data_IF_637936696339
#
_entry.id   IF_637936696339
#
_cell.length_a   1.000
_cell.length_b   1.000
_cell.length_c   1.000
_cell.angle_alpha   90.00
_cell.angle_beta   90.00
_cell.angle_gamma   90.00
#
_symmetry.space_group_name_H-M   'P 1'
#
loop_
_entity.id
_entity.type
_entity.pdbx_description
1 polymer ?
#
# COMPACT_ATOMS: atom_id res chain seq x y z
N UNK A 1 -6.11 -4.40 -14.82
CA UNK A 1 -6.73 -3.21 -14.08
C UNK A 1 -5.74 -2.35 -13.05
N UNK A 2 -5.66 -1.07 -13.46
CA UNK A 2 -4.56 -0.80 -11.88
C UNK A 2 -5.26 0.25 -10.91
N UNK A 3 -5.04 0.21 -9.90
CA UNK A 3 -5.25 1.19 -8.99
C UNK A 3 -5.38 2.40 -9.40
N UNK A 4 -4.91 3.14 -10.18
CA UNK A 4 -4.88 4.54 -10.93
C UNK A 4 -6.04 4.62 -11.88
N UNK A 5 -6.48 3.32 -12.20
CA UNK A 5 -8.37 3.54 -12.78
C UNK A 5 -9.08 3.77 -11.97
N UNK A 6 -9.34 3.52 -10.61
CA UNK A 6 -9.74 3.95 -9.37
C UNK A 6 -9.75 4.94 -9.14
N UNK A 7 -8.67 5.18 -9.01
CA UNK A 7 -8.01 6.75 -8.58
C UNK A 7 -8.40 8.07 -9.63
N UNK A 8 -8.43 7.64 -10.78
CA UNK A 8 -8.49 8.42 -11.81
C UNK A 8 -10.19 9.00 -11.85
N UNK A 9 -11.12 7.96 -11.94
CA UNK A 9 -12.27 8.25 -11.91
C UNK A 9 -12.84 8.52 -10.42
N UNK A 10 -12.43 7.75 -9.12
CA UNK A 10 -12.97 8.98 -8.31
C UNK A 10 -12.54 10.50 -8.28
N UNK A 11 -11.21 10.82 -8.62
CA UNK A 11 -10.94 12.16 -9.04
C UNK A 11 -11.65 13.20 -10.16
N UNK A 12 -12.56 12.06 -11.12
CA UNK A 12 -13.10 12.84 -12.35
C UNK A 12 -14.54 12.78 -11.17
N UNK A 13 -15.11 12.07 -10.59
CA UNK A 13 -16.38 12.34 -9.32
C UNK A 13 -16.36 13.63 -8.51
N UNK A 14 -15.36 13.66 -8.06
CA UNK A 14 -14.98 14.23 -6.46
C UNK A 14 -14.92 15.41 -6.53
N UNK A 15 -14.17 15.94 -7.67
CA UNK A 15 -13.49 17.64 -7.42
C UNK A 15 -13.86 18.34 -8.58
N UNK A 16 -14.28 19.54 -8.61
CA UNK A 16 -15.23 20.05 -10.13
C UNK A 16 -15.45 19.78 -11.10
N UNK A 17 -15.75 18.68 -10.75
CA UNK A 17 -15.83 17.93 -12.36
C UNK A 17 -17.29 17.05 -12.24
N UNK A 18 -18.17 17.03 -11.32
CA UNK A 18 -19.64 16.33 -11.54
C UNK A 18 -20.08 16.08 -12.58
N UNK A 19 -20.08 15.05 -13.15
CA UNK A 19 -20.78 14.96 -14.44
C UNK A 19 -22.14 15.41 -14.44
N UNK A 20 -22.25 16.29 -15.38
CA UNK A 20 -23.44 17.35 -15.91
C UNK A 20 -24.88 16.52 -15.47
N UNK A 21 -25.28 15.42 -15.59
CA UNK A 21 -26.21 15.06 -15.03
C UNK A 21 -26.62 14.38 -14.04
N UNK A 22 -25.49 14.67 -12.95
CA UNK A 22 -25.38 14.21 -11.20
C UNK A 22 -26.11 15.55 -10.56
N UNK A 23 -25.84 16.95 -11.67
CA UNK A 23 -26.35 17.97 -10.73
C UNK A 23 -27.65 18.60 -11.20
N UNK A 24 -27.89 18.34 -12.69
CA UNK A 24 -28.64 18.85 -12.77
C UNK A 24 -30.53 18.31 -12.01
N UNK A 25 -31.56 19.40 -11.69
CA UNK A 25 -32.58 19.84 -11.00
C UNK A 25 -33.62 18.52 -11.93
N UNK A 26 -33.47 18.64 -13.29
CA UNK A 26 -34.24 17.17 -14.05
C UNK A 26 -33.93 15.96 -13.65
N UNK A 27 -32.67 15.45 -13.02
CA UNK A 27 -32.48 14.32 -12.98
C UNK A 27 -32.58 13.76 -11.64
N UNK A 28 -32.69 15.01 -10.58
CA UNK A 28 -32.85 14.93 -9.12
C UNK A 28 -33.87 13.49 -8.68
N UNK A 29 -35.14 13.66 -9.46
CA UNK A 29 -36.11 12.29 -9.09
C UNK A 29 -34.98 11.44 -9.35
N UNK A 30 -34.94 10.73 -10.84
CA UNK A 30 -34.31 9.67 -11.48
C UNK A 30 -33.60 9.48 -9.73
N UNK A 31 -32.11 10.03 -9.52
CA UNK A 31 -31.24 9.84 -9.18
C UNK A 31 -31.76 9.60 -7.68
N UNK A 32 -32.40 10.10 -7.02
CA UNK A 32 -33.30 9.77 -5.65
C UNK A 32 -34.10 8.33 -5.98
N UNK A 33 -34.82 7.65 -7.00
CA UNK A 33 -35.51 6.77 -7.47
C UNK A 33 -34.15 5.44 -7.44
N UNK A 34 -32.97 5.35 -7.89
CA UNK A 34 -32.09 4.75 -8.33
C UNK A 34 -31.03 4.69 -7.01
N UNK A 35 -31.17 5.37 -6.26
CA UNK A 35 -30.09 5.54 -4.98
C UNK A 35 -30.80 4.33 -4.31
N UNK A 36 -32.21 5.00 -3.73
CA UNK A 36 -33.35 4.10 -2.74
C UNK A 36 -33.85 2.34 -3.40
N UNK A 37 -33.78 2.49 -4.51
CA UNK A 37 -34.06 1.14 -5.19
C UNK A 37 -33.12 0.42 -5.43
N UNK A 38 -31.95 0.47 -5.74
CA UNK A 38 -30.40 0.09 -5.76
C UNK A 38 -30.33 -1.13 -4.67
N UNK A 39 -30.29 -2.49 -5.33
CA UNK A 39 -29.54 -2.51 -6.96
C UNK A 39 -31.01 -3.28 -7.41
N UNK A 40 -31.95 -3.33 -7.12
CA UNK A 40 -33.58 -3.99 -7.52
C UNK A 40 -34.15 -2.73 -8.21
N UNK A 41 -33.54 -1.96 -9.54
CA UNK A 41 -34.45 -1.27 -9.84
C UNK A 41 -34.98 -2.17 -11.07
N UNK A 42 -36.28 -1.25 -11.44
CA UNK A 42 -37.40 -1.91 -12.01
C UNK A 42 -37.72 -0.37 -13.45
N UNK A 43 -36.95 -0.71 -14.83
CA UNK A 43 -36.72 0.34 -15.68
C UNK A 43 -37.80 0.18 -16.27
N UNK A 44 -38.70 -0.54 -16.58
CA UNK A 44 -40.41 -1.05 -16.99
C UNK A 44 -41.35 -0.65 -16.76
N UNK A 45 -41.26 -0.61 -15.08
CA UNK A 45 -42.57 -0.50 -14.42
C UNK A 45 -42.53 1.48 -14.03
N UNK A 46 -41.52 1.69 -13.75
CA UNK A 46 -40.91 3.20 -12.91
C UNK A 46 -40.76 3.91 -14.07
N UNK A 47 -41.43 4.20 -15.37
CA UNK A 47 -41.16 5.59 -16.25
C UNK A 47 -41.70 6.80 -16.03
N UNK A 48 -42.17 6.76 -14.78
CA UNK A 48 -42.59 8.77 -14.43
C UNK A 48 -41.40 8.92 -13.51
N UNK A 49 -40.53 8.06 -12.85
CA UNK A 49 -39.29 8.81 -12.14
C UNK A 49 -38.21 8.48 -13.24
N UNK A 50 -37.93 7.61 -14.22
CA UNK A 50 -36.94 7.36 -15.39
C UNK A 50 -37.18 8.31 -16.78
N UNK A 51 -38.03 8.82 -16.70
CA UNK A 51 -38.75 9.91 -17.93
C UNK A 51 -37.85 10.96 -18.42
N UNK A 52 -36.39 11.68 -17.49
CA UNK A 52 -35.00 12.35 -17.89
C UNK A 52 -34.49 11.42 -18.11
N UNK A 53 -34.14 9.80 -18.10
CA UNK A 53 -33.45 9.56 -18.19
C UNK A 53 -33.09 8.87 -19.37
N UNK A 54 -34.63 8.43 -20.07
CA UNK A 54 -34.58 7.50 -21.20
C UNK A 54 -34.73 8.96 -22.46
N UNK A 55 -34.88 10.28 -22.06
CA UNK A 55 -34.85 11.41 -23.37
C UNK A 55 -33.26 11.50 -23.56
N UNK A 56 -32.15 11.46 -22.51
CA UNK A 56 -30.63 11.43 -22.65
C UNK A 56 -30.01 10.15 -22.68
N UNK A 57 -30.85 8.73 -22.49
CA UNK A 57 -30.23 7.50 -22.86
C UNK A 57 -28.76 7.17 -23.23
N UNK A 58 -28.78 7.70 -24.30
CA UNK A 58 -27.62 7.63 -25.35
C UNK A 58 -26.04 8.13 -24.99
N UNK A 59 -26.50 9.35 -24.25
CA UNK A 59 -25.44 10.42 -24.26
C UNK A 59 -24.99 9.69 -22.60
N UNK A 60 -25.91 9.41 -21.76
CA UNK A 60 -25.73 9.01 -20.07
C UNK A 60 -24.98 7.55 -20.58
N UNK A 61 -25.23 7.09 -21.44
CA UNK A 61 -25.00 5.36 -21.67
C UNK A 61 -23.37 5.81 -21.86
N UNK A 62 -23.06 6.14 -23.16
CA UNK A 62 -21.74 6.39 -23.49
C UNK A 62 -20.96 6.91 -22.71
N UNK A 63 -21.33 7.79 -21.60
CA UNK A 63 -20.24 8.58 -20.75
C UNK A 63 -20.18 7.95 -19.90
N UNK A 64 -21.22 7.04 -19.32
CA UNK A 64 -21.28 5.80 -17.92
C UNK A 64 -20.14 4.39 -18.64
N UNK A 65 -20.43 4.56 -19.55
CA UNK A 65 -19.34 2.63 -20.11
C UNK A 65 -18.31 2.56 -19.18
N UNK A 66 -17.53 3.72 -19.38
CA UNK A 66 -16.14 3.30 -18.79
C UNK A 66 -16.07 3.53 -17.23
N UNK A 67 -16.54 3.92 -16.61
CA UNK A 67 -17.05 4.46 -15.65
C UNK A 67 -17.81 2.65 -14.77
N UNK A 68 -18.97 2.38 -15.92
CA UNK A 68 -19.30 0.97 -15.11
C UNK A 68 -18.08 -0.21 -15.50
N UNK A 69 -17.47 -0.01 -16.32
CA UNK A 69 -16.37 -1.13 -16.74
C UNK A 69 -15.44 -1.42 -15.52
N UNK A 70 -15.06 0.17 -15.55
CA UNK A 70 -14.03 0.12 -14.16
C UNK A 70 -14.89 -0.87 -12.73
N UNK A 71 -16.20 -0.81 -12.65
CA UNK A 71 -16.98 -1.06 -11.33
C UNK A 71 -17.02 -2.90 -11.55
N UNK A 72 -17.34 -3.16 -12.85
CA UNK A 72 -16.98 -4.86 -13.36
C UNK A 72 -15.98 -5.51 -13.01
N UNK A 73 -14.85 -4.73 -13.44
CA UNK A 73 -13.67 -4.81 -13.13
C UNK A 73 -12.85 -5.24 -11.79
N UNK A 74 -13.25 -4.15 -10.84
CA UNK A 74 -13.08 -4.10 -9.58
C UNK A 74 -13.57 -5.44 -9.26
N UNK A 75 -14.40 -6.03 -9.23
CA UNK A 75 -15.70 -7.04 -8.67
C UNK A 75 -14.82 -8.37 -9.02
N UNK A 76 -14.30 -8.39 -10.83
CA UNK A 76 -13.93 -9.26 -11.11
C UNK A 76 -12.51 -9.50 -10.33
N UNK A 77 -11.34 -8.17 -10.31
CA UNK A 77 -10.89 -8.16 -9.50
C UNK A 77 -10.23 -9.00 -8.46
N UNK A 78 -11.32 -8.46 -7.19
CA UNK A 78 -11.96 -9.02 -6.31
C UNK A 78 -12.25 -10.49 -6.25
N UNK A 79 -13.09 -11.04 -7.34
CA UNK A 79 -13.29 -12.23 -7.09
C UNK A 79 -12.15 -13.48 -7.33
N UNK A 80 -11.17 -12.79 -8.02
CA UNK A 80 -9.76 -13.82 -8.38
C UNK A 80 -8.78 -13.75 -7.44
N UNK A 81 -8.46 -12.42 -6.19
CA UNK A 81 -7.88 -12.19 -5.41
C UNK A 81 -8.48 -13.41 -4.07
N UNK A 82 -10.26 -13.16 -4.02
CA UNK A 82 -10.86 -14.23 -3.22
C UNK A 82 -10.77 -15.03 -2.87
N UNK A 83 -10.64 -15.76 -4.82
CA UNK A 83 -10.22 -17.47 -4.97
C UNK A 83 -8.83 -17.87 -4.80
N UNK A 84 -7.61 -17.04 -5.13
CA UNK A 84 -6.34 -17.12 -4.89
C UNK A 84 -6.24 -17.39 -3.05
N UNK A 85 -6.39 -16.52 -2.26
CA UNK A 85 -6.44 -16.29 -0.64
C UNK A 85 -6.87 -17.92 -0.39
N UNK A 86 -8.06 -17.98 -0.85
CA UNK A 86 -8.53 -19.19 -0.16
C UNK A 86 -7.66 -20.71 -1.02
N UNK A 87 -7.00 -20.42 -2.15
CA UNK A 87 -6.34 -21.28 -2.48
C UNK A 87 -4.94 -21.41 -1.63
N UNK A 88 -4.19 -20.14 -1.49
CA UNK A 88 -3.08 -20.22 -0.31
C UNK A 88 -3.21 -20.81 1.18
N UNK A 89 -4.28 -20.67 1.61
CA UNK A 89 -4.81 -21.14 2.63
C UNK A 89 -5.16 -22.88 2.58
N UNK A 90 -6.05 -23.08 1.51
CA UNK A 90 -6.05 -24.82 1.54
C UNK A 90 -5.11 -25.27 1.19
N UNK A 91 -3.41 -24.61 0.12
CA UNK A 91 -2.65 -25.49 0.40
C UNK A 91 -1.84 -25.46 1.34
N UNK A 92 -1.65 -24.73 2.52
CA UNK A 92 -1.10 -24.46 3.56
C UNK A 92 0.34 -23.58 3.41
N UNK A 93 0.85 -22.76 2.06
CA UNK A 93 1.74 -22.29 1.71
C UNK A 93 2.59 -21.34 3.04
N UNK A 94 3.66 -21.87 2.83
CA UNK A 94 4.41 -21.87 4.23
C UNK A 94 5.44 -20.31 3.91
N UNK A 95 4.96 -19.33 3.88
CA UNK A 95 5.30 -17.56 3.79
C UNK A 95 6.42 -17.38 4.83
N UNK A 96 7.52 -16.98 4.14
CA UNK A 96 8.50 -16.31 5.16
C UNK A 96 9.55 -15.51 4.12
N UNK A 97 9.78 -14.45 4.02
CA UNK A 97 10.17 -13.27 3.65
C UNK A 97 11.89 -13.26 3.62
N UNK A 98 12.05 -14.16 4.54
CA UNK A 98 13.52 -14.58 4.64
C UNK A 98 13.92 -15.48 3.56
N UNK A 99 13.44 -16.57 3.17
CA UNK A 99 13.22 -17.82 2.52
C UNK A 99 12.36 -17.51 0.97
N UNK A 100 11.05 -17.38 1.24
CA UNK A 100 10.65 -17.69 0.21
C UNK A 100 10.25 -15.85 -0.27
N UNK A 101 11.05 -14.81 -0.26
CA UNK A 101 10.81 -13.15 -0.44
C UNK A 101 9.83 -12.93 -1.60
N UNK A 102 10.13 -13.11 -2.96
CA UNK A 102 8.91 -12.95 -3.72
C UNK A 102 7.65 -13.41 -3.75
N UNK A 103 7.64 -14.18 -3.28
CA UNK A 103 6.11 -15.12 -2.52
C UNK A 103 5.33 -14.39 -1.77
N UNK A 104 6.46 -14.24 -0.29
CA UNK A 104 5.77 -13.56 0.38
C UNK A 104 5.14 -12.27 0.22
N UNK A 105 6.53 -11.57 0.23
CA UNK A 105 6.22 -10.13 -0.62
C UNK A 105 5.10 -9.81 -1.41
N UNK A 106 4.95 -10.96 -2.14
CA UNK A 106 3.72 -10.72 -3.37
C UNK A 106 2.13 -10.88 -3.27
N UNK A 107 2.17 -11.93 -2.01
CA UNK A 107 1.27 -11.97 -1.33
C UNK A 107 0.89 -10.61 -0.51
N UNK A 108 1.82 -10.30 0.40
CA UNK A 108 1.14 -9.00 1.15
C UNK A 108 1.03 -7.72 0.28
N UNK A 109 1.51 -7.64 -0.84
CA UNK A 109 1.26 -6.65 -1.49
C UNK A 109 0.06 -6.85 -2.41
N UNK A 110 -0.55 -7.82 -2.62
CA UNK A 110 -1.78 -8.22 -3.42
C UNK A 110 -2.84 -7.91 -2.31
N UNK A 111 -2.57 -8.21 -0.84
CA UNK A 111 -3.21 -7.87 0.43
C UNK A 111 -3.49 -6.13 0.47
N UNK A 112 -2.55 -5.81 0.10
CA UNK A 112 -2.19 -4.08 0.61
C UNK A 112 -2.90 -3.31 -0.53
N UNK A 113 -3.19 -4.16 -1.88
CA UNK A 113 -3.68 -3.26 -3.35
C UNK A 113 -5.08 -3.78 -3.03
N UNK A 114 -5.54 -5.04 -2.52
CA UNK A 114 -7.19 -5.33 -2.38
C UNK A 114 -7.67 -4.88 -1.65
N UNK A 115 -7.49 -4.36 -0.47
CA UNK A 115 -7.70 -3.61 1.12
C UNK A 115 -7.92 -2.05 0.16
N UNK A 116 -6.87 -1.42 -0.21
CA UNK A 116 -7.11 -0.16 -1.02
C UNK A 116 -7.74 0.11 -2.18
N UNK A 117 -7.71 -0.69 -3.02
CA UNK A 117 -9.01 -0.57 -4.29
C UNK A 117 -10.25 -0.99 -3.64
N UNK A 118 -10.67 -1.63 -2.93
CA UNK A 118 -11.85 -1.54 -1.56
C UNK A 118 -12.03 -0.70 -1.05
N UNK A 119 -11.66 0.12 -0.75
CA UNK A 119 -11.31 1.26 0.38
C UNK A 119 -11.72 2.55 -0.35
N UNK A 120 -10.95 2.47 -1.44
CA UNK A 120 -10.82 3.99 -2.79
C UNK A 120 -12.54 3.59 -3.36
N UNK A 121 -12.76 2.43 -3.57
CA UNK A 121 -14.52 2.21 -4.33
C UNK A 121 -15.27 2.92 -3.46
N UNK A 122 -15.14 2.57 -1.98
CA UNK A 122 -15.91 3.00 -1.22
C UNK A 122 -16.45 4.25 -1.17
N UNK A 123 -14.99 5.15 -1.59
CA UNK A 123 -14.91 6.48 -1.59
C UNK A 123 -15.68 7.25 -2.49
N UNK A 124 -15.97 6.32 -3.50
CA UNK A 124 -16.44 7.07 -4.57
C UNK A 124 -17.79 7.80 -4.29
N UNK A 125 -18.18 9.05 -4.55
CA UNK A 125 -19.86 9.45 -4.24
C UNK A 125 -20.41 8.68 -5.17
N UNK A 126 -21.80 9.11 -4.79
CA UNK A 126 -22.72 8.12 -6.15
C UNK A 126 -22.81 7.21 -6.54
N UNK A 127 -21.75 6.68 -6.32
CA UNK A 127 -21.50 4.90 -7.06
C UNK A 127 -22.66 4.03 -7.56
N UNK A 128 -23.85 4.08 -6.57
CA UNK A 128 -24.91 3.36 -6.82
C UNK A 128 -25.65 3.72 -7.95
N UNK A 129 -25.50 5.31 -8.04
CA UNK A 129 -26.26 6.14 -8.89
C UNK A 129 -25.47 5.70 -10.30
N UNK A 130 -24.70 5.51 -10.44
CA UNK A 130 -23.16 5.53 -11.25
C UNK A 130 -23.43 4.21 -12.34
N UNK A 131 -23.84 3.27 -11.54
CA UNK A 131 -23.88 1.70 -11.94
C UNK A 131 -25.12 2.10 -12.32
N UNK A 132 -26.48 2.41 -11.75
CA UNK A 132 -27.98 2.57 -11.75
C UNK A 132 -28.41 3.32 -13.10
N UNK A 133 -27.99 4.35 -13.40
CA UNK A 133 -28.11 4.70 -14.09
C UNK A 133 -27.75 4.19 -15.61
N UNK A 134 -26.12 4.04 -15.51
CA UNK A 134 -25.88 2.86 -16.92
C UNK A 134 -27.07 1.69 -17.03
N UNK A 135 -26.80 1.18 -15.99
CA UNK A 135 -28.20 -0.37 -16.02
C UNK A 135 -29.20 -0.12 -16.33
N UNK A 136 -30.18 1.49 -16.53
CA UNK A 136 -30.80 1.27 -16.89
C UNK A 136 -31.01 1.51 -18.00
N UNK A 137 -29.89 2.88 -18.50
CA UNK A 137 -30.15 3.08 -19.64
C UNK A 137 -29.39 2.17 -20.93
N UNK A 138 -28.56 0.59 -20.64
CA UNK A 138 -28.51 -0.14 -21.07
C UNK A 138 -29.92 -0.82 -21.63
N UNK A 139 -30.42 -1.25 -19.98
CA UNK A 139 -31.88 -2.16 -20.65
C UNK A 139 -32.49 -0.97 -21.58
N UNK A 140 -33.04 -0.15 -21.49
CA UNK A 140 -33.85 0.66 -22.05
C UNK A 140 -33.22 0.69 -23.72
N UNK A 141 -32.12 0.66 -23.60
CA UNK A 141 -31.60 0.71 -25.13
C UNK A 141 -31.63 -0.77 -25.98
N UNK A 142 -31.17 -1.93 -25.26
CA UNK A 142 -30.54 -3.02 -25.56
C UNK A 142 -31.77 -3.97 -25.54
N UNK A 143 -33.06 -3.81 -24.36
CA UNK A 143 -33.89 -4.42 -24.43
C UNK A 143 -33.67 -5.60 -22.81
N UNK A 144 -32.42 -5.95 -22.89
CA UNK A 144 -32.04 -6.44 -22.08
C UNK A 144 -31.14 -5.74 -20.83
N UNK A 145 -30.96 -6.90 -19.47
CA UNK A 145 -30.33 -6.36 -18.25
C UNK A 145 -28.51 -6.50 -18.62
N UNK A 146 -28.08 -6.25 -18.27
CA UNK A 146 -25.93 -6.21 -18.08
C UNK A 146 -25.87 -7.39 -17.44
N UNK A 147 -25.57 -8.68 -17.82
CA UNK A 147 -25.11 -9.87 -16.70
C UNK A 147 -24.52 -9.99 -15.36
N UNK A 148 -23.77 -8.35 -15.27
CA UNK A 148 -22.64 -8.03 -14.64
C UNK A 148 -23.49 -7.05 -13.28
N UNK A 149 -24.51 -6.90 -13.47
CA UNK A 149 -25.07 -5.70 -12.55
C UNK A 149 -25.93 -5.89 -11.01
N UNK A 150 -25.90 -7.59 -11.59
CA UNK A 150 -26.89 -8.02 -10.42
C UNK A 150 -25.53 -8.21 -9.52
N UNK A 151 -24.50 -8.77 -9.88
CA UNK A 151 -23.32 -9.26 -8.77
C UNK A 151 -22.75 -7.98 -8.43
N UNK A 152 -23.07 -6.88 -9.16
CA UNK A 152 -21.70 -5.78 -8.74
C UNK A 152 -22.64 -4.83 -7.79
N UNK A 153 -24.10 -4.86 -8.18
CA UNK A 153 -25.19 -4.38 -7.33
C UNK A 153 -25.20 -4.88 -5.94
N UNK A 154 -24.95 -6.34 -5.85
CA UNK A 154 -24.51 -6.80 -4.37
C UNK A 154 -23.55 -6.15 -4.02
N UNK A 155 -22.24 -6.91 -4.69
CA UNK A 155 -20.68 -6.37 -4.10
C UNK A 155 -20.97 -4.90 -3.07
N UNK A 156 -21.41 -3.74 -4.34
CA UNK A 156 -21.52 -2.58 -3.67
C UNK A 156 -22.38 -2.36 -2.58
N UNK A 157 -23.40 -3.37 -1.95
CA UNK A 157 -24.27 -3.45 -0.78
C UNK A 157 -23.04 -3.76 0.39
N UNK A 158 -22.54 -4.73 -0.13
CA UNK A 158 -22.05 -5.59 0.90
C UNK A 158 -20.67 -4.90 1.71
N UNK A 159 -19.64 -4.16 0.51
CA UNK A 159 -18.94 -2.92 1.13
C UNK A 159 -19.80 -1.70 1.15
N UNK A 160 -20.46 -1.39 1.93
CA UNK A 160 -21.61 -0.26 2.18
C UNK A 160 -20.47 0.06 3.22
N UNK A 161 -20.11 -0.75 4.34
CA UNK A 161 -19.37 -0.63 5.35
C UNK A 161 -17.85 -1.72 4.79
N UNK A 162 -16.94 -0.48 4.42
CA UNK A 162 -15.22 -1.88 3.35
C UNK A 162 -15.19 -2.39 4.76
N UNK A 163 -14.23 -1.38 5.76
CA UNK A 163 -13.60 -1.91 6.78
C UNK A 163 -14.13 -3.44 7.82
N UNK A 164 -15.32 -3.04 8.03
CA UNK A 164 -16.38 -4.23 8.53
C UNK A 164 -16.11 -5.60 7.73
N UNK A 165 -16.67 -5.07 6.04
CA UNK A 165 -17.07 -6.38 5.41
C UNK A 165 -15.73 -7.06 4.76
N UNK A 166 -14.24 -6.61 4.81
CA UNK A 166 -12.80 -6.46 4.99
C UNK A 166 -12.68 -7.79 6.32
N UNK A 167 -12.33 -7.36 7.16
CA UNK A 167 -12.52 -7.86 8.45
C UNK A 167 -13.14 -9.33 8.70
N UNK A 168 -14.28 -9.22 8.08
CA UNK A 168 -15.38 -10.54 8.08
C UNK A 168 -14.60 -11.13 7.32
N UNK A 169 -14.06 -10.90 6.10
CA UNK A 169 -13.26 -11.93 4.59
C UNK A 169 -11.91 -12.52 5.53
N UNK A 170 -11.41 -11.45 5.69
CA UNK A 170 -9.98 -12.39 6.40
C UNK A 170 -10.08 -12.82 7.73
N UNK A 171 -11.04 -13.31 7.92
CA UNK A 171 -11.07 -14.11 9.22
C UNK A 171 -10.61 -15.37 9.22
N UNK A 172 -10.52 -16.30 8.18
CA UNK A 172 -10.16 -17.53 7.82
C UNK A 172 -8.58 -17.29 7.59
N UNK A 173 -8.72 -16.41 6.75
CA UNK A 173 -6.46 -15.99 6.15
C UNK A 173 -5.72 -15.61 7.96
N UNK A 174 -6.53 -15.13 8.55
CA UNK A 174 -5.57 -14.74 9.65
C UNK A 174 -4.43 -15.66 9.91
N UNK A 175 -4.02 -16.61 9.83
CA UNK A 175 -2.99 -17.96 9.87
C UNK A 175 -1.99 -17.28 9.01
N UNK A 176 -2.18 -17.26 8.18
CA UNK A 176 -1.50 -17.20 6.74
C UNK A 176 -0.74 -16.17 7.07
N UNK A 177 -1.62 -14.56 6.81
CA UNK A 177 -1.13 -13.46 6.94
C UNK A 177 -0.65 -12.76 8.14
N UNK A 178 -1.13 -13.54 9.24
CA UNK A 178 0.12 -13.19 10.59
C UNK A 178 1.27 -13.62 10.64
N UNK A 179 1.01 -14.89 9.94
CA UNK A 179 2.89 -15.99 9.94
C UNK A 179 3.67 -14.95 9.09
N UNK A 180 2.99 -14.66 8.18
CA UNK A 180 3.86 -14.02 6.69
C UNK A 180 4.56 -12.46 7.14
N UNK A 181 3.43 -11.69 8.04
CA UNK A 181 4.22 -10.07 8.43
C UNK A 181 5.08 -10.46 9.52
N UNK A 182 4.91 -11.44 10.67
CA UNK A 182 6.21 -12.41 11.98
C UNK A 182 7.67 -12.65 11.07
N UNK A 183 7.16 -13.22 10.06
CA UNK A 183 9.16 -13.55 9.15
C UNK A 183 9.28 -11.75 8.69
N UNK A 184 9.12 -11.31 9.19
CA UNK A 184 9.25 -9.31 8.55
C UNK A 184 9.95 -9.12 9.90
N UNK A 185 9.73 -9.48 10.98
CA UNK A 185 9.65 -8.93 12.42
C UNK A 185 11.03 -8.00 12.60
N UNK A 186 12.42 -8.83 11.71
CA UNK A 186 13.51 -8.30 12.11
C UNK A 186 14.17 -7.14 11.18
N UNK A 187 13.53 -7.44 10.21
CA UNK A 187 13.62 -6.25 9.16
C UNK A 187 12.93 -5.26 9.38
N UNK A 188 11.13 -5.31 9.86
CA UNK A 188 11.10 -3.66 9.86
C UNK A 188 11.33 -3.01 11.57
N UNK A 189 11.95 -4.01 12.70
CA UNK A 189 12.35 -3.52 13.78
C UNK A 189 13.57 -2.29 13.69
N UNK A 190 14.21 -3.48 13.07
CA UNK A 190 15.76 -2.42 11.89
C UNK A 190 15.14 -1.19 11.40
N UNK A 191 14.01 -1.44 10.66
CA UNK A 191 14.04 -0.33 9.79
C UNK A 191 13.27 1.03 10.62
N UNK A 192 12.67 0.18 11.67
CA UNK A 192 11.95 1.74 12.46
C UNK A 192 12.79 2.03 13.55
N UNK A 193 14.32 2.14 13.63
CA UNK A 193 15.09 2.48 15.04
C UNK A 193 15.06 4.02 14.46
N UNK A 194 15.47 4.49 16.11
CA UNK A 194 15.50 5.95 15.81
C UNK A 194 16.83 6.41 14.96
N UNK A 195 16.89 8.00 15.39
CA UNK A 195 18.23 8.55 14.55
C UNK A 195 19.39 8.40 15.49
N UNK A 196 19.03 8.00 16.86
CA UNK A 196 20.16 7.99 18.00
C UNK A 196 20.70 6.23 17.47
N UNK A 197 19.44 5.58 17.43
CA UNK A 197 19.90 4.21 17.50
C UNK A 197 21.02 4.13 16.02
N UNK A 198 20.54 4.57 15.32
CA UNK A 198 21.26 4.59 13.75
C UNK A 198 22.28 5.01 13.99
N UNK A 199 22.99 6.36 14.67
CA UNK A 199 23.95 6.66 14.68
C UNK A 199 25.04 6.11 15.87
N UNK A 200 24.07 5.33 16.81
CA UNK A 200 25.05 4.23 17.74
C UNK A 200 25.44 2.75 16.80
N UNK A 201 23.94 2.33 15.80
CA UNK A 201 24.74 1.01 14.79
C UNK A 201 25.56 1.61 13.67
N UNK A 202 26.10 2.75 13.61
CA UNK A 202 26.61 3.35 12.35
C UNK A 202 26.22 3.18 10.76
N UNK A 203 24.99 2.86 11.42
CA UNK A 203 24.31 3.03 9.87
C UNK A 203 24.79 3.59 8.62
N UNK A 204 24.65 3.14 7.38
CA UNK A 204 25.61 3.76 6.65
C UNK A 204 26.60 4.41 6.40
N UNK A 205 27.96 3.97 7.49
CA UNK A 205 28.78 4.54 7.49
C UNK A 205 29.93 3.79 6.60
N UNK A 206 30.46 3.97 5.64
CA UNK A 206 31.60 3.72 4.93
C UNK A 206 32.99 3.21 5.43
N UNK A 207 33.24 4.23 6.67
CA UNK A 207 34.32 4.39 7.29
C UNK A 207 34.97 3.77 8.80
N UNK A 208 33.65 3.68 9.25
CA UNK A 208 33.55 3.03 10.45
C UNK A 208 34.40 1.41 10.48
N UNK A 209 34.24 0.85 9.69
CA UNK A 209 35.90 -0.17 9.43
C UNK A 209 36.33 -0.19 8.08
N UNK A 210 37.33 0.30 8.07
CA UNK A 210 38.51 0.31 7.15
C UNK A 210 39.00 -0.72 6.27
N UNK A 211 39.18 -1.63 7.42
CA UNK A 211 39.19 -2.79 6.67
C UNK A 211 38.31 -3.59 5.91
N UNK A 212 36.90 -3.33 6.28
CA UNK A 212 35.85 -3.80 5.27
C UNK A 212 35.30 -3.07 4.35
N UNK A 213 36.17 -1.66 4.00
CA UNK A 213 35.69 -1.49 3.25
C UNK A 213 35.87 -1.86 1.48
N UNK A 214 36.53 -2.64 1.25
CA UNK A 214 36.47 -3.71 -0.10
C UNK A 214 35.64 -5.08 0.11
N UNK A 215 35.21 -4.77 0.93
CA UNK A 215 34.77 -6.30 0.77
C UNK A 215 32.87 -6.15 0.44
N UNK A 216 32.34 -7.03 0.05
CA UNK A 216 30.65 -6.97 -0.21
C UNK A 216 29.93 -6.66 0.90
N UNK A 217 29.29 -5.69 0.50
CA UNK A 217 28.06 -5.23 1.41
C UNK A 217 26.97 -6.07 1.44
N UNK A 218 26.52 -7.01 2.22
CA UNK A 218 25.18 -7.79 2.83
C UNK A 218 24.46 -6.88 3.14
N UNK A 219 23.22 -7.36 3.05
CA UNK A 219 22.18 -6.97 3.83
C UNK A 219 21.09 -8.22 3.60
N UNK A 220 20.80 -8.32 4.78
CA UNK A 220 19.06 -9.65 4.99
C UNK A 220 18.25 -8.25 4.14
N UNK A 221 18.22 -6.97 4.64
CA UNK A 221 16.95 -6.05 4.38
C UNK A 221 17.16 -5.25 2.79
N UNK A 222 17.44 -6.01 2.01
CA UNK A 222 17.47 -5.56 0.63
C UNK A 222 15.90 -5.01 -0.17
N UNK A 223 15.28 -6.29 0.82
CA UNK A 223 13.83 -5.83 0.74
C UNK A 223 13.24 -4.87 1.53
N UNK A 224 12.19 -4.50 0.11
CA UNK A 224 11.64 -2.73 0.43
C UNK A 224 10.00 -3.15 1.20
N UNK A 225 10.36 -3.55 2.41
CA UNK A 225 9.05 -3.65 2.80
C UNK A 225 8.25 -2.12 3.35
N UNK A 226 6.90 -2.37 2.99
CA UNK A 226 6.29 -1.00 2.93
C UNK A 226 5.24 -0.88 4.36
N UNK A 227 5.56 -0.22 4.83
CA UNK A 227 5.23 -0.17 5.57
C UNK A 227 3.43 -0.27 6.02
N UNK A 228 2.93 0.15 4.88
CA UNK A 228 1.48 -0.53 5.14
C UNK A 228 1.20 -1.88 5.08
N UNK A 229 2.33 -2.67 4.88
CA UNK A 229 1.86 -3.86 5.13
C UNK A 229 1.37 -4.52 6.16
N UNK A 230 2.36 -3.87 6.92
CA UNK A 230 1.70 -4.15 8.53
C UNK A 230 0.31 -3.38 8.85
N UNK A 231 0.57 -2.38 8.77
CA UNK A 231 -0.53 -1.61 9.02
C UNK A 231 -2.02 -2.41 8.48
N UNK A 232 -1.84 -2.47 7.39
CA UNK A 232 -3.38 -3.16 6.53
C UNK A 232 -3.68 -4.51 7.24
N UNK A 233 -2.60 -5.60 7.26
CA UNK A 233 -2.55 -6.69 7.43
C UNK A 233 -3.03 -7.24 8.64
N UNK A 234 -2.15 -5.96 9.92
CA UNK A 234 -2.64 -6.62 11.27
C UNK A 234 -4.05 -5.88 11.61
N UNK A 235 -4.43 -5.10 10.81
CA UNK A 235 -6.01 -4.48 11.15
C UNK A 235 -7.00 -5.81 10.58
N UNK A 236 -6.57 -5.98 9.39
CA UNK A 236 -7.67 -7.23 8.72
C UNK A 236 -7.52 -8.56 9.66
N UNK A 237 -6.28 -8.91 10.50
CA UNK A 237 -6.38 -9.82 11.24
C UNK A 237 -5.89 -9.77 12.29
N UNK A 238 -7.02 -9.34 13.00
CA UNK A 238 -7.05 -8.13 14.53
C UNK A 238 -7.08 -9.17 15.27
N UNK A 239 -7.51 -10.58 15.06
CA UNK A 239 -7.78 -11.85 15.98
C UNK A 239 -6.41 -11.99 16.42
N UNK A 240 -5.04 -11.86 15.61
CA UNK A 240 -4.25 -12.62 16.48
C UNK A 240 -3.18 -11.40 17.70
N UNK A 241 -4.11 -10.48 17.44
CA UNK A 241 -2.91 -9.41 18.36
C UNK A 241 -3.48 -9.80 19.83
N UNK A 242 -5.07 -10.36 20.06
CA UNK A 242 -4.97 -10.98 21.16
C UNK A 242 -4.31 -12.17 21.72
N UNK A 243 -3.76 -12.91 20.70
CA UNK A 243 -3.23 -14.32 20.86
C UNK A 243 -1.69 -14.35 21.16
N UNK A 244 -1.00 -13.41 20.18
CA UNK A 244 -0.02 -13.68 19.95
C UNK A 244 1.22 -11.92 20.20
N UNK A 245 2.13 -11.99 21.12
CA UNK A 245 2.59 -10.99 21.80
C UNK A 245 2.88 -9.99 20.81
N UNK A 246 4.04 -10.80 19.90
CA UNK A 246 4.49 -10.64 19.22
C UNK A 246 4.28 -9.95 18.03
N UNK A 247 2.75 -10.10 17.34
CA UNK A 247 1.81 -9.57 16.91
C UNK A 247 1.71 -8.10 17.28
N UNK A 248 1.43 -8.35 18.53
CA UNK A 248 0.84 -7.04 18.97
C UNK A 248 1.92 -5.96 18.90
N UNK A 249 3.05 -6.47 19.50
CA UNK A 249 4.77 -5.30 19.22
C UNK A 249 4.55 -5.01 17.85
N UNK A 250 4.61 -5.98 16.90
CA UNK A 250 4.55 -5.33 15.52
C UNK A 250 3.61 -4.24 15.51
N UNK A 251 2.53 -4.48 15.61
CA UNK A 251 1.27 -3.41 15.64
C UNK A 251 1.64 -2.35 16.37
N UNK A 252 1.91 -2.32 17.16
CA UNK A 252 2.23 -0.91 18.74
C UNK A 252 3.56 -0.14 17.31
N UNK A 253 4.26 -1.18 16.97
CA UNK A 253 5.97 -0.59 16.16
C UNK A 253 5.73 0.28 14.98
N UNK A 254 4.14 -0.42 14.63
CA UNK A 254 3.81 0.35 13.03
C UNK A 254 3.16 1.52 13.35
N UNK A 255 2.27 1.25 14.32
CA UNK A 255 0.70 2.55 14.93
C UNK A 255 2.03 3.66 15.33
N UNK A 256 3.05 3.44 15.62
CA UNK A 256 3.58 5.04 16.53
C UNK A 256 4.30 5.55 15.34
N UNK A 257 5.10 4.56 14.07
CA UNK A 257 5.79 5.38 13.07
C UNK A 257 5.33 6.36 11.91
N UNK A 258 3.51 6.06 11.92
CA UNK A 258 2.49 7.27 10.99
C UNK A 258 1.48 7.27 11.43
N UNK A 259 0.88 7.48 11.39
CA UNK A 259 -0.29 8.81 11.48
C UNK A 259 -1.49 8.11 10.26
N UNK A 260 -1.09 8.15 9.15
CA UNK A 260 -1.52 7.81 7.68
C UNK A 260 -1.01 6.51 7.17
N UNK A 261 -1.89 5.63 6.46
CA UNK A 261 -1.79 4.61 5.73
C UNK A 261 -2.25 5.33 4.21
N UNK A 262 -1.14 5.68 3.60
CA UNK A 262 -0.78 5.42 2.12
C UNK A 262 -2.18 4.19 1.26
N UNK A 263 -3.25 4.84 0.84
CA UNK A 263 -3.90 3.85 -0.35
C UNK A 263 -3.07 3.93 -1.81
N UNK A 264 -3.51 5.47 -2.27
CA UNK A 264 -2.53 5.38 -3.85
C UNK A 264 -2.46 6.65 -3.75
N UNK A 265 -1.08 7.59 -4.18
CA UNK A 265 -1.12 8.53 -4.08
C UNK A 265 -0.95 9.50 -2.95
N UNK A 266 -1.97 10.54 -3.04
CA UNK A 266 -1.91 11.33 -1.99
C UNK A 266 -3.93 10.89 -1.46
N UNK A 267 -3.94 10.03 -1.55
CA UNK A 267 -5.20 9.59 -0.92
C UNK A 267 -4.82 8.30 -0.22
N UNK A 268 -5.19 9.43 1.51
CA UNK A 268 -4.65 8.41 2.54
C UNK A 268 -6.07 7.74 3.94
N UNK A 269 -5.60 6.57 4.72
CA UNK A 269 -6.03 6.36 6.04
C UNK A 269 -6.05 7.12 7.07
N UNK A 270 -6.38 7.24 8.07
CA UNK A 270 -5.86 7.57 8.96
C UNK A 270 -6.21 6.65 9.87
N UNK A 271 -4.71 6.29 10.43
CA UNK A 271 -5.05 4.87 11.01
C UNK A 271 -5.56 4.76 12.56
N UNK A 272 -5.25 5.40 13.18
CA UNK A 272 -6.05 5.53 14.70
C UNK A 272 -7.35 5.26 14.70
N UNK A 273 -8.11 6.31 13.79
CA UNK A 273 -9.62 6.83 13.90
C UNK A 273 -10.12 4.94 12.97
N UNK A 274 -9.61 4.20 12.34
CA UNK A 274 -9.97 3.73 11.52
C UNK A 274 -9.62 2.31 12.73
N UNK A 275 -8.28 2.46 12.97
CA UNK A 275 -8.27 1.20 14.52
C UNK A 275 -9.38 1.48 15.59
N UNK A 276 -9.76 2.74 15.65
CA UNK A 276 -10.67 3.25 16.95
C UNK A 276 -11.89 2.07 16.83
N UNK A 277 -12.67 2.36 15.27
CA UNK A 277 -13.73 1.90 14.68
C UNK A 277 -13.71 0.47 14.47
N UNK A 278 -12.74 0.23 13.98
CA UNK A 278 -12.85 -1.48 13.60
C UNK A 278 -12.55 -2.17 15.11
N UNK A 279 -11.94 -1.56 15.94
CA UNK A 279 -11.68 -2.41 17.27
C UNK A 279 -12.85 -2.06 18.29
N UNK A 280 -13.65 -0.79 18.68
CA UNK A 280 -14.35 -0.75 19.34
C UNK A 280 -15.06 -1.82 19.53
N UNK A 281 -15.93 -2.06 18.80
CA UNK A 281 -16.74 -3.05 18.35
C UNK A 281 -16.28 -4.74 18.53
N UNK A 282 -15.19 -5.15 18.92
CA UNK A 282 -14.82 -6.04 18.64
C UNK A 282 -14.24 -6.57 20.21
N UNK A 283 -13.17 -5.54 20.86
CA UNK A 283 -12.57 -5.45 22.10
C UNK A 283 -13.55 -5.17 23.38
N UNK A 284 -14.61 -5.20 23.38
CA UNK A 284 -15.48 -4.90 24.52
C UNK A 284 -15.41 -3.37 25.24
N UNK A 285 -14.64 -2.49 24.23
CA UNK A 285 -14.66 -1.32 25.36
C UNK A 285 -13.68 -0.30 24.30
N UNK A 286 -14.62 1.07 24.12
CA UNK A 286 -13.96 2.04 23.49
C UNK A 286 -12.60 2.69 24.77
N UNK A 287 -11.20 2.64 24.53
CA UNK A 287 -10.36 3.36 25.18
C UNK A 287 -8.99 2.52 25.37
N UNK A 288 -9.10 1.16 25.13
CA UNK A 288 -7.69 0.67 25.16
C UNK A 288 -6.34 1.62 24.77
N UNK A 289 -6.61 1.91 23.63
CA UNK A 289 -5.05 2.47 22.95
C UNK A 289 -5.73 4.50 22.53
N UNK A 290 -6.58 4.66 22.90
CA UNK A 290 -6.70 6.22 22.83
C UNK A 290 -5.68 6.98 23.46
N UNK A 291 -5.02 6.71 24.48
CA UNK A 291 -4.22 7.83 24.95
C UNK A 291 -2.81 7.49 24.83
N UNK A 292 -2.61 6.13 24.11
CA UNK A 292 -1.18 6.13 23.72
C UNK A 292 -0.92 6.10 22.28
N UNK A 293 -2.49 6.92 21.69
CA UNK A 293 -2.31 6.93 20.22
C UNK A 293 -2.07 8.26 20.11
N UNK A 294 -2.61 9.01 20.98
CA UNK A 294 -2.32 10.65 21.40
C UNK A 294 -0.90 10.62 21.78
N UNK A 295 0.03 10.24 22.26
CA UNK A 295 1.07 10.07 22.68
C UNK A 295 2.48 9.75 21.45
N UNK A 296 1.71 8.90 20.75
CA UNK A 296 2.29 8.56 19.36
C UNK A 296 2.05 9.58 18.14
N UNK A 297 1.12 10.15 18.56
CA UNK A 297 0.87 11.75 17.34
C UNK A 297 2.10 12.20 17.11
N UNK A 298 2.16 12.89 18.81
CA UNK A 298 3.62 13.74 19.02
C UNK A 298 4.70 13.22 18.70
N UNK A 299 5.25 11.92 19.25
CA UNK A 299 6.39 11.31 19.04
C UNK A 299 6.73 11.46 17.49
N UNK A 300 5.65 10.73 16.82
CA UNK A 300 6.28 10.55 15.45
C UNK A 300 6.76 11.69 14.81
N UNK A 301 6.19 12.67 14.90
CA UNK A 301 6.87 13.99 13.93
C UNK A 301 8.50 14.09 14.48
N UNK A 302 8.56 13.83 15.75
CA UNK A 302 10.08 14.21 16.44
C UNK A 302 10.94 13.29 15.71
N UNK A 303 10.08 11.91 15.27
CA UNK A 303 11.21 10.68 15.12
C UNK A 303 11.78 11.10 14.03
N UNK A 304 10.53 11.14 13.02
CA UNK A 304 11.02 11.50 11.37
C UNK A 304 12.34 12.63 11.25
N UNK A 305 11.82 13.63 11.55
CA UNK A 305 12.54 14.73 11.80
C UNK A 305 14.34 14.88 12.46
N UNK A 306 14.29 13.69 13.15
CA UNK A 306 15.13 12.88 13.73
C UNK A 306 16.10 11.86 12.90
N UNK A 307 15.10 11.58 11.75
CA UNK A 307 15.71 10.45 10.56
C UNK A 307 16.50 11.43 9.70
N UNK A 308 15.54 12.78 9.26
CA UNK A 308 15.94 13.11 8.23
C UNK A 308 17.41 13.85 8.30
N UNK A 309 17.19 14.73 9.30
CA UNK A 309 18.87 14.77 9.96
C UNK A 309 19.87 14.15 10.06
N UNK A 310 19.67 12.48 10.28
CA UNK A 310 20.92 11.95 10.59
C UNK A 310 21.27 11.15 8.80
N UNK A 311 19.80 10.76 8.03
CA UNK A 311 19.90 10.64 6.86
C UNK A 311 20.82 11.68 5.65
N UNK A 312 20.72 12.61 6.01
CA UNK A 312 21.09 14.00 5.12
C UNK A 312 23.01 13.93 5.76
N UNK A 313 23.01 13.78 7.15
CA UNK A 313 24.89 13.70 7.12
C UNK A 313 25.15 12.23 6.54
N UNK A 314 24.84 11.26 7.03
CA UNK A 314 25.18 10.09 6.32
C UNK A 314 25.39 10.07 5.01
N UNK A 315 24.54 10.52 3.99
CA UNK A 315 24.20 10.57 2.53
C UNK A 315 25.44 11.34 2.17
N UNK A 316 25.55 12.27 2.90
CA UNK A 316 26.39 13.70 2.28
C UNK A 316 27.57 12.81 2.35
N UNK A 317 28.17 12.09 3.49
CA UNK A 317 29.53 11.51 3.29
C UNK A 317 29.75 10.36 2.69
N UNK A 318 28.14 9.33 2.76
CA UNK A 318 28.79 8.27 1.54
C UNK A 318 28.64 8.86 0.06
N UNK A 319 27.98 9.89 0.12
CA UNK A 319 28.18 10.84 -1.80
C UNK A 319 29.40 11.09 -1.76
N UNK A 320 30.05 12.08 -0.83
CA UNK A 320 31.91 12.41 -1.17
C UNK A 320 32.69 11.07 -1.15
N UNK A 321 32.43 10.13 -0.40
CA UNK A 321 33.23 8.95 -0.53
C UNK A 321 33.31 8.60 -1.68
N UNK A 322 32.29 8.13 -1.82
CA UNK A 322 31.63 7.16 -3.63
C UNK A 322 32.21 8.35 -4.88
N UNK A 323 31.78 9.59 -4.29
CA UNK A 323 32.86 10.63 -6.09
C UNK A 323 34.24 10.28 -5.86
N UNK A 324 34.59 10.33 -4.85
CA UNK A 324 36.26 10.02 -4.96
C UNK A 324 36.78 9.14 -5.14
N UNK A 325 36.02 7.91 -4.83
CA UNK A 325 36.41 6.74 -5.07
C UNK A 325 35.41 5.72 -5.93
N UNK A 326 34.95 5.63 -7.24
CA UNK A 326 34.03 5.57 -7.80
C UNK A 326 34.31 3.52 -7.59
N UNK A 327 35.18 3.15 -7.33
CA UNK A 327 35.06 2.07 -7.47
C UNK A 327 34.94 1.07 -6.34
N UNK A 328 34.08 1.79 -5.10
CA UNK A 328 33.60 1.33 -4.00
C UNK A 328 32.16 1.06 -4.40
N UNK A 329 31.59 1.70 -5.12
CA UNK A 329 30.38 1.33 -6.29
C UNK A 329 29.75 0.40 -6.83
N UNK A 330 30.79 -0.86 -6.85
CA UNK A 330 30.57 -2.24 -7.16
C UNK A 330 30.27 -3.09 -5.54
N UNK A 331 31.42 -3.20 -4.97
CA UNK A 331 31.10 -3.84 -3.09
C UNK A 331 29.86 -3.18 -2.56
N UNK A 332 29.62 -1.82 -2.76
CA UNK A 332 28.90 -1.42 -1.59
C UNK A 332 27.73 -0.59 -2.51
N UNK A 333 27.47 -1.17 -3.81
CA UNK A 333 25.86 -0.79 -4.41
C UNK A 333 24.80 -0.87 -3.41
N UNK A 334 24.77 -1.55 -2.62
CA UNK A 334 23.41 -2.72 -1.68
C UNK A 334 23.04 -1.02 -0.75
N UNK A 335 24.66 -0.89 0.23
CA UNK A 335 23.88 0.57 1.02
C UNK A 335 23.53 1.98 0.42
N UNK A 336 24.23 1.83 -0.91
CA UNK A 336 23.20 2.87 -1.87
C UNK A 336 21.99 2.93 -1.97
N UNK A 337 21.37 1.81 -2.47
CA UNK A 337 20.34 1.98 -2.44
C UNK A 337 19.30 1.66 -1.43
N UNK A 338 20.03 1.15 -0.54
CA UNK A 338 19.23 1.16 0.91
C UNK A 338 19.25 2.54 1.65
N UNK A 339 20.14 3.57 1.63
CA UNK A 339 20.17 5.11 1.66
C UNK A 339 18.95 5.76 1.02
N UNK A 340 19.32 4.86 -0.51
CA UNK A 340 18.20 5.76 -1.34
C UNK A 340 16.56 5.32 -0.73
N UNK A 341 16.92 4.70 -0.63
CA UNK A 341 14.93 3.83 0.12
C UNK A 341 14.31 4.68 1.12
N UNK A 342 15.42 5.01 2.42
CA UNK A 342 15.38 4.93 3.27
C UNK A 342 14.85 6.60 3.54
N UNK A 343 15.63 7.42 2.75
CA UNK A 343 15.25 9.04 2.28
C UNK A 343 14.29 8.91 1.12
N UNK A 344 13.99 8.54 0.61
CA UNK A 344 12.30 8.07 0.15
C UNK A 344 11.22 8.20 0.67
N UNK A 345 11.18 7.22 1.92
CA UNK A 345 10.56 6.77 2.81
C UNK A 345 10.09 7.94 3.55
N UNK A 346 11.53 8.75 4.53
CA UNK A 346 11.36 10.13 4.72
C UNK A 346 10.71 11.47 4.03
N UNK A 347 10.67 11.40 2.90
CA UNK A 347 10.09 12.45 1.73
C UNK A 347 9.21 12.09 1.58
N UNK A 348 8.79 10.76 1.51
CA UNK A 348 6.93 10.86 1.16
C UNK A 348 6.27 10.40 2.83
N UNK A 349 6.94 10.04 3.97
CA UNK A 349 6.56 10.36 4.97
C UNK A 349 6.23 11.97 5.21
N UNK A 350 7.21 12.58 5.20
CA UNK A 350 7.00 13.98 5.05
C UNK A 350 5.59 14.70 4.09
N UNK A 351 5.76 14.23 3.00
CA UNK A 351 4.92 14.73 2.10
C UNK A 351 3.09 14.95 2.83
N UNK A 352 3.24 13.31 2.81
CA UNK A 352 1.76 12.65 3.34
C UNK A 352 1.45 13.31 4.95
N UNK A 353 2.39 13.95 5.52
CA UNK A 353 1.82 14.38 6.85
C UNK A 353 1.64 15.61 6.95
N UNK A 354 2.30 16.67 6.08
CA UNK A 354 2.14 17.72 6.17
C UNK A 354 1.38 18.51 5.13
N UNK A 355 0.74 17.25 4.27
CA UNK A 355 -0.33 17.88 3.55
C UNK A 355 -2.02 17.80 4.55
N UNK A 356 -1.78 16.52 5.69
CA UNK A 356 -3.23 16.68 6.59
C UNK A 356 -2.77 17.05 8.05
N UNK A 357 -2.52 18.04 7.68
CA UNK A 357 -1.88 19.36 9.03
C UNK A 357 -2.85 19.76 10.05
N UNK A 358 -2.89 18.90 11.18
CA UNK A 358 -3.19 19.25 12.27
C UNK A 358 -2.82 20.68 13.06
N UNK A 359 -3.07 20.47 14.43
CA UNK A 359 -2.76 21.94 14.94
C UNK A 359 -1.46 22.07 15.30
N UNK A 360 0.02 20.85 15.03
CA UNK A 360 1.13 21.38 15.22
C UNK A 360 2.02 21.58 14.09
N UNK A 361 1.90 22.52 13.39
CA UNK A 361 2.50 22.64 11.85
C UNK A 361 3.83 23.00 11.83
N UNK A 362 4.65 22.98 12.88
CA UNK A 362 6.39 22.90 13.11
C UNK A 362 6.52 21.66 12.77
N UNK A 363 6.49 20.89 13.21
CA UNK A 363 6.98 19.44 13.52
C UNK A 363 6.89 18.61 11.89
N UNK A 364 6.16 19.41 11.06
CA UNK A 364 5.40 18.35 9.75
C UNK A 364 6.37 19.42 8.87
N UNK A 365 7.51 20.13 8.98
CA UNK A 365 8.07 21.15 8.24
C UNK A 365 9.15 20.45 8.15
N UNK A 366 10.43 20.88 7.06
CA UNK A 366 11.57 20.76 7.35
C UNK A 366 12.29 21.26 5.77
N UNK A 367 12.61 22.64 6.13
CA UNK A 367 13.32 23.81 5.47
C UNK A 367 14.39 23.12 4.70
N UNK A 368 15.49 22.07 5.34
CA UNK A 368 16.28 21.45 4.17
C UNK A 368 15.91 20.09 4.07
N UNK A 369 14.55 19.79 3.66
CA UNK A 369 14.11 19.02 2.48
C UNK A 369 14.81 19.08 1.29
N UNK A 370 15.49 20.64 0.54
CA UNK A 370 15.91 20.23 -0.54
C UNK A 370 17.36 19.79 -0.72
N UNK A 371 18.10 19.70 0.32
CA UNK A 371 19.19 19.55 0.37
C UNK A 371 19.21 17.56 0.54
N UNK A 372 18.44 17.11 1.29
CA UNK A 372 18.10 16.06 0.80
C UNK A 372 17.70 15.31 -0.16
N UNK A 373 16.98 16.26 -1.09
CA UNK A 373 16.64 15.68 -2.26
C UNK A 373 17.80 15.90 -3.21
N UNK A 374 18.49 16.41 -3.33
CA UNK A 374 19.69 16.89 -4.61
C UNK A 374 20.86 15.95 -3.46
N UNK A 375 21.18 15.59 -2.48
CA UNK A 375 21.85 14.50 -2.24
C UNK A 375 21.55 13.24 -2.93
N UNK A 376 20.26 12.88 -2.92
CA UNK A 376 19.76 11.76 -3.09
C UNK A 376 19.67 11.51 -4.76
N UNK A 377 19.59 12.62 -5.51
CA UNK A 377 19.96 12.92 -6.96
C UNK A 377 21.46 13.18 -7.19
N UNK A 378 21.84 13.30 -6.63
CA UNK A 378 23.79 13.02 -6.89
C UNK A 378 24.49 11.76 -6.86
N UNK A 379 23.65 11.17 -5.43
CA UNK A 379 23.99 9.26 -5.41
C UNK A 379 23.20 8.82 -6.73
N UNK A 380 22.07 9.04 -7.35
CA UNK A 380 21.32 8.69 -8.42
C UNK A 380 22.38 8.80 -9.77
N UNK A 381 22.80 10.36 -9.88
CA UNK A 381 23.66 10.50 -10.63
C UNK A 381 25.19 9.62 -10.98
N UNK A 382 25.71 9.67 -9.46
CA UNK A 382 26.48 8.43 -9.89
C UNK A 382 26.76 6.87 -9.90
N UNK A 383 25.46 6.50 -9.68
CA UNK A 383 25.40 5.36 -9.98
C UNK A 383 25.21 5.31 -11.61
N UNK A 384 24.14 6.13 -12.08
CA UNK A 384 24.07 6.23 -13.99
C UNK A 384 25.77 6.09 -13.96
N UNK A 385 26.66 7.21 -13.76
CA UNK A 385 27.61 7.91 -14.49
C UNK A 385 28.51 6.66 -14.54
N UNK A 386 28.49 5.81 -12.94
CA UNK A 386 29.52 4.50 -13.14
C UNK A 386 28.73 3.09 -13.47
N UNK A 387 27.69 3.16 -14.23
CA UNK A 387 27.01 1.75 -14.47
C UNK A 387 27.79 0.56 -14.74
N UNK A 388 29.50 0.69 -15.48
CA UNK A 388 30.38 -0.22 -15.94
C UNK A 388 30.70 -0.88 -15.15
N UNK A 389 31.11 0.07 -13.70
CA UNK A 389 32.03 -0.22 -12.61
C UNK A 389 31.11 -1.48 -11.75
N UNK A 390 29.61 -1.28 -11.83
CA UNK A 390 29.01 -2.12 -10.82
C UNK A 390 28.60 -2.83 -11.66
N UNK A 391 27.82 -2.87 -12.94
CA UNK A 391 27.73 -4.40 -14.03
C UNK A 391 29.02 -5.34 -13.85
N UNK A 392 30.03 -4.85 -14.19
CA UNK A 392 31.35 -5.11 -14.20
C UNK A 392 31.66 -6.26 -12.76
N UNK A 393 31.51 -5.66 -11.82
CA UNK A 393 31.51 -6.02 -10.71
C UNK A 393 30.71 -7.02 -10.10
N UNK A 394 29.56 -6.91 -10.48
CA UNK A 394 28.51 -7.98 -10.36
C UNK A 394 28.58 -9.14 -11.37
N UNK A 395 29.11 -8.95 -12.39
CA UNK A 395 28.85 -10.05 -13.71
C UNK A 395 30.53 -11.13 -12.87
N UNK A 396 31.16 -10.19 -12.69
CA UNK A 396 32.66 -11.27 -11.99
C UNK A 396 31.82 -12.11 -10.46
N UNK A 397 31.07 -11.48 -9.96
CA UNK A 397 30.42 -11.78 -8.26
C UNK A 397 29.65 -13.29 -8.69
N UNK A 398 28.89 -13.13 -9.67
CA UNK A 398 27.96 -13.76 -9.94
C UNK A 398 28.60 -15.49 -10.95
N UNK A 399 29.11 -15.36 -11.37
CA UNK A 399 30.18 -16.31 -12.41
C UNK A 399 30.94 -17.19 -11.11
N UNK A 400 31.63 -16.68 -10.05
CA UNK A 400 31.82 -17.05 -9.46
C UNK A 400 30.60 -17.92 -8.28
N UNK A 401 29.10 -17.45 -8.33
CA UNK A 401 28.28 -18.06 -7.09
C UNK A 401 27.94 -19.31 -8.13
N UNK A 402 27.82 -19.02 -9.67
CA UNK A 402 27.78 -19.88 -10.51
C UNK A 402 28.37 -21.10 -10.62
N UNK A 403 29.66 -21.25 -10.71
CA UNK A 403 31.09 -22.03 -10.59
C UNK A 403 30.70 -22.74 -9.45
N UNK A 404 30.65 -21.98 -8.27
CA UNK A 404 31.31 -22.84 -7.31
C UNK A 404 30.23 -23.02 -6.30
N UNK A 405 29.20 -22.19 -5.94
CA UNK A 405 28.29 -22.22 -4.87
C UNK A 405 27.15 -22.73 -5.12
N UNK A 406 25.78 -22.71 -6.24
CA UNK A 406 24.86 -23.22 -6.91
C UNK A 406 24.98 -25.05 -6.90
N UNK A 407 26.05 -25.50 -7.61
CA UNK A 407 26.38 -26.62 -8.17
C UNK A 407 26.88 -27.76 -6.85
N UNK A 408 27.30 -26.92 -5.58
CA UNK A 408 27.76 -27.83 -4.25
C UNK A 408 25.94 -27.80 -3.75
N UNK A 409 25.45 -26.98 -3.32
CA UNK A 409 24.28 -26.79 -2.95
C UNK A 409 23.72 -28.29 -3.55
N UNK A 410 23.53 -27.87 -4.45
CA UNK A 410 22.41 -28.78 -5.73
C UNK A 410 23.43 -30.13 -5.47
N UNK A 411 24.36 -30.45 -5.41
CA UNK A 411 24.73 -31.66 -5.10
C UNK A 411 24.30 -32.41 -4.03
N UNK A 412 24.74 -31.05 -3.15
CA UNK A 412 24.42 -32.26 -1.60
C UNK A 412 22.73 -32.47 -1.48
N UNK A 413 22.10 -31.23 -1.93
CA UNK A 413 20.37 -31.80 -1.98
C UNK A 413 20.35 -33.09 -2.58
N UNK A 414 20.85 -33.62 -3.78
CA UNK A 414 20.99 -34.83 -4.49
C UNK A 414 21.33 -35.78 -3.58
N UNK A 415 22.22 -35.80 -2.91
CA UNK A 415 23.01 -36.70 -2.37
C UNK A 415 22.24 -36.71 -0.58
N UNK A 416 21.16 -36.00 -0.35
CA UNK A 416 20.42 -35.76 0.91
C UNK A 416 18.98 -36.28 0.83
N UNK A 417 18.50 -36.66 -0.74
CA UNK A 417 17.04 -37.17 -0.91
C UNK A 417 17.38 -38.18 -1.43
N UNK A 418 18.71 -39.48 -1.82
CA UNK A 418 18.85 -40.22 -2.27
C UNK A 418 19.67 -41.40 -1.30
#
# INVERSE_FOLDING_TARGET
MSLSSVYEHKFKVGADTKLPFLTEKAMESSIKYINKKFPNLDTRSSTQHLGPVHKEKAEIFRTLTAYYQTFVDVMEFRDHVYELLNIIDATQCYLDINVNYDFTKNYLDLIVTYVSVIILLSRIDDRKVLIGLHHCTHEMIHGTSDASFRRLGQMIIEYENPLRKLLEEFGPHTKTVSHALLSLHFLFARRNHSADQWRADQLFSLISNPANMLSPASSDTVSMCGESMFRMGFLLCHSCLGSTQNCLELWRMALRGSLYITLIRDEVLPIHKVTEEAFSRVLGGVGCFSYEFFGWFLDSGQLHRGRRNFLRNAVREMEAILANEPGLLGPKAIYIFMALSFCRDEVTWLCRHSEHKGKNQEEFTDSCLAELLFLMERLRKLLKQHQNIIQRYHIQYLSLLSIFIFPKIHYQTFLSNH
#
